data_IF_281780129085
#
_entry.id   IF_281780129085
#
_cell.length_a   1.000
_cell.length_b   1.000
_cell.length_c   1.000
_cell.angle_alpha   90.00
_cell.angle_beta   90.00
_cell.angle_gamma   90.00
#
_symmetry.space_group_name_H-M   'P 1'
#
loop_
_entity.id
_entity.type
_entity.pdbx_description
1 polymer ?
#
# COMPACT_ATOMS: atom_id res chain seq x y z
N UNK A 1 33.77 -74.53 28.46
CA UNK A 1 33.08 -73.78 27.43
C UNK A 1 31.85 -72.92 28.31
N UNK A 2 32.75 -71.76 28.13
CA UNK A 2 31.74 -70.18 28.86
C UNK A 2 32.36 -69.02 28.04
N UNK A 3 31.18 -69.44 26.99
CA UNK A 3 30.91 -67.70 26.34
C UNK A 3 30.49 -66.64 27.32
N UNK A 4 31.24 -65.68 26.98
CA UNK A 4 31.13 -64.29 27.64
C UNK A 4 30.32 -63.25 26.22
N UNK A 5 28.97 -63.13 26.75
CA UNK A 5 27.83 -62.40 26.23
C UNK A 5 28.17 -60.82 26.58
N UNK A 6 28.14 -60.10 25.46
CA UNK A 6 28.59 -58.38 25.81
C UNK A 6 27.61 -58.19 25.28
N UNK A 7 26.49 -57.56 26.29
CA UNK A 7 25.17 -56.61 26.17
C UNK A 7 26.18 -54.84 25.60
N UNK A 8 25.69 -54.85 24.13
CA UNK A 8 25.95 -53.60 23.79
C UNK A 8 24.36 -52.19 24.15
N UNK A 9 24.22 -51.20 25.43
CA UNK A 9 23.62 -50.18 25.67
C UNK A 9 23.48 -49.31 24.85
N UNK A 10 22.32 -49.47 23.87
CA UNK A 10 22.13 -48.20 22.85
C UNK A 10 21.58 -47.15 23.67
N UNK A 11 22.28 -45.62 23.81
CA UNK A 11 22.72 -44.78 24.26
C UNK A 11 21.25 -43.81 23.01
N UNK A 12 19.82 -43.56 23.63
CA UNK A 12 19.15 -42.92 22.91
C UNK A 12 18.97 -41.15 23.17
N UNK A 13 19.83 -40.81 22.08
CA UNK A 13 20.02 -39.30 22.30
C UNK A 13 18.50 -38.78 21.81
N UNK A 14 18.08 -38.38 23.13
CA UNK A 14 16.63 -37.07 22.74
C UNK A 14 16.93 -35.79 22.20
N UNK A 15 17.04 -35.67 20.88
CA UNK A 15 16.72 -34.48 20.00
C UNK A 15 15.98 -33.46 20.68
N UNK A 16 16.02 -32.17 21.68
CA UNK A 16 14.85 -31.50 21.84
C UNK A 16 14.78 -30.70 20.66
N UNK A 17 14.13 -30.94 20.16
CA UNK A 17 13.30 -29.88 19.07
C UNK A 17 12.75 -28.38 19.14
N UNK A 18 14.08 -27.14 19.31
CA UNK A 18 13.57 -26.24 20.19
C UNK A 18 12.04 -25.80 19.07
N UNK A 19 11.47 -25.51 19.72
CA UNK A 19 10.05 -24.99 19.59
C UNK A 19 10.34 -23.90 19.10
N UNK A 20 10.17 -23.14 17.93
CA UNK A 20 10.60 -21.53 17.62
C UNK A 20 9.59 -20.81 18.60
N UNK A 21 10.09 -19.53 19.40
CA UNK A 21 9.70 -18.94 19.85
C UNK A 21 9.09 -18.12 19.46
N UNK A 22 6.90 -17.84 19.73
CA UNK A 22 6.42 -17.01 18.75
C UNK A 22 6.98 -15.77 18.93
N UNK A 23 6.98 -14.53 17.77
CA UNK A 23 6.75 -13.63 17.95
C UNK A 23 5.94 -12.76 19.01
N UNK A 24 6.54 -11.79 19.70
CA UNK A 24 5.41 -11.21 20.82
C UNK A 24 4.27 -10.53 19.98
N UNK A 25 3.15 -10.11 20.48
CA UNK A 25 1.96 -9.64 19.37
C UNK A 25 2.53 -8.47 19.09
N UNK A 26 1.58 -7.99 17.91
CA UNK A 26 1.72 -6.21 18.09
C UNK A 26 0.50 -5.81 18.89
N UNK A 27 1.28 -4.52 19.67
CA UNK A 27 0.09 -3.74 20.41
C UNK A 27 0.31 -2.34 19.96
N UNK A 28 1.14 -2.10 19.15
CA UNK A 28 0.84 -0.72 18.44
C UNK A 28 0.79 -0.06 17.47
N UNK A 29 -0.42 -0.89 17.50
CA UNK A 29 -0.98 -1.12 15.61
C UNK A 29 -2.12 0.47 16.01
N UNK A 30 -2.60 0.94 14.53
CA UNK A 30 -3.50 1.97 14.25
C UNK A 30 -4.57 1.49 14.73
N UNK A 31 -5.76 2.54 15.52
CA UNK A 31 -6.39 2.75 15.84
C UNK A 31 -6.81 1.38 16.75
N UNK A 32 -5.86 0.95 17.43
CA UNK A 32 -6.46 0.10 18.73
C UNK A 32 -7.27 0.42 19.29
N UNK A 33 -6.86 2.17 19.73
CA UNK A 33 -8.19 2.10 20.87
C UNK A 33 -8.78 3.48 20.76
N UNK A 34 -9.44 3.46 19.09
CA UNK A 34 -10.31 4.19 18.62
C UNK A 34 -11.60 3.62 19.10
N UNK A 35 -12.55 4.59 19.78
CA UNK A 35 -13.92 4.03 19.43
C UNK A 35 -14.79 3.87 18.12
N UNK A 36 -15.42 2.29 17.99
CA UNK A 36 -16.34 2.33 16.89
C UNK A 36 -16.82 3.99 16.54
N UNK A 37 -16.95 3.79 15.28
CA UNK A 37 -17.59 4.69 14.13
C UNK A 37 -17.77 4.36 13.03
N UNK A 38 -18.48 4.71 12.09
CA UNK A 38 -19.16 4.88 10.55
C UNK A 38 -17.95 5.04 9.70
N UNK A 39 -16.82 5.86 10.21
CA UNK A 39 -15.30 5.99 9.59
C UNK A 39 -14.42 4.64 10.29
N UNK A 40 -14.47 4.17 10.71
CA UNK A 40 -13.77 3.39 11.03
C UNK A 40 -13.74 1.90 10.07
N UNK A 41 -12.05 1.57 9.71
CA UNK A 41 -12.14 0.65 8.87
C UNK A 41 -13.19 -0.63 9.00
N UNK A 42 -13.67 -0.98 8.07
CA UNK A 42 -15.11 -2.09 8.01
C UNK A 42 -14.71 -3.50 8.55
N UNK A 43 -13.24 -3.71 8.62
CA UNK A 43 -12.19 -4.68 9.47
C UNK A 43 -12.40 -4.67 10.50
N UNK A 44 -12.44 -3.43 11.25
CA UNK A 44 -12.31 -3.42 12.67
C UNK A 44 -13.67 -3.83 13.35
N UNK A 45 -14.80 -3.22 12.73
CA UNK A 45 -16.55 -3.32 13.17
C UNK A 45 -16.25 -4.57 12.96
N UNK A 46 -16.04 -5.71 12.15
CA UNK A 46 -16.25 -7.13 11.68
C UNK A 46 -15.66 -7.85 12.56
N UNK A 47 -14.94 -7.53 13.08
CA UNK A 47 -14.41 -8.42 13.96
C UNK A 47 -14.67 -8.19 15.38
N UNK A 48 -15.44 -7.24 15.82
CA UNK A 48 -16.20 -7.15 17.27
C UNK A 48 -17.59 -7.69 16.87
N UNK A 49 -17.85 -9.14 17.55
CA UNK A 49 -19.04 -9.30 17.94
C UNK A 49 -20.09 -8.33 17.91
N UNK A 50 -20.14 -7.22 19.21
CA UNK A 50 -21.13 -6.36 19.24
C UNK A 50 -21.08 -4.93 18.23
N UNK A 51 -20.14 -4.65 17.69
CA UNK A 51 -20.15 -3.99 16.61
C UNK A 51 -20.89 -4.23 15.84
N UNK A 52 -20.71 -5.51 15.21
CA UNK A 52 -21.19 -6.06 14.40
C UNK A 52 -22.58 -6.30 13.79
N UNK A 53 -23.10 -6.61 15.83
CA UNK A 53 -24.88 -6.96 15.54
C UNK A 53 -25.23 -5.11 15.64
N UNK A 54 -24.50 -4.32 16.02
CA UNK A 54 -25.34 -3.00 15.63
C UNK A 54 -25.57 -2.42 14.32
N UNK A 55 -24.55 -3.27 13.09
CA UNK A 55 -24.37 -2.81 12.05
C UNK A 55 -25.37 -3.33 11.17
N UNK A 56 -25.48 -4.88 11.46
CA UNK A 56 -26.56 -6.01 11.32
C UNK A 56 -28.11 -5.64 11.14
N UNK A 57 -28.10 -4.55 12.16
CA UNK A 57 -29.89 -3.70 12.47
C UNK A 57 -30.23 -2.81 11.09
N UNK A 58 -29.07 -2.33 10.09
CA UNK A 58 -29.57 -1.54 9.00
C UNK A 58 -29.69 -2.81 8.04
N UNK A 59 -29.62 -4.19 8.17
CA UNK A 59 -30.23 -4.99 7.17
C UNK A 59 -28.98 -6.25 7.82
N UNK A 60 -29.58 -7.61 8.13
CA UNK A 60 -28.94 -8.68 8.54
C UNK A 60 -27.86 -9.37 7.38
N UNK A 61 -28.21 -8.92 6.01
CA UNK A 61 -27.51 -9.64 4.80
C UNK A 61 -26.93 -8.55 4.27
N UNK A 62 -27.13 -7.09 4.41
CA UNK A 62 -25.81 -6.08 3.65
C UNK A 62 -24.35 -6.48 3.77
N UNK A 63 -23.71 -7.20 4.72
CA UNK A 63 -22.73 -7.39 4.78
C UNK A 63 -22.27 -8.98 4.64
N UNK A 64 -23.18 -9.88 5.48
CA UNK A 64 -22.74 -11.48 5.15
C UNK A 64 -22.89 -11.80 3.75
N UNK A 65 -23.65 -11.06 2.72
CA UNK A 65 -23.49 -11.42 1.35
C UNK A 65 -22.54 -11.18 -0.14
N UNK A 66 -21.96 -10.44 0.96
CA UNK A 66 -20.50 -9.92 -0.42
C UNK A 66 -19.23 -11.47 -0.09
N UNK A 67 -18.47 -11.05 -1.17
CA UNK A 67 -17.71 -11.98 -0.84
C UNK A 67 -16.79 -12.53 0.40
N UNK A 68 -15.83 -12.68 0.33
CA UNK A 68 -15.05 -12.99 1.60
C UNK A 68 -13.71 -12.31 1.70
N UNK A 69 -13.28 -11.80 0.16
CA UNK A 69 -12.74 -10.77 -0.29
C UNK A 69 -12.68 -9.35 -0.03
N UNK A 70 -14.20 -9.33 0.37
CA UNK A 70 -14.51 -8.19 0.32
C UNK A 70 -15.34 -7.76 1.89
N UNK A 71 -15.64 -8.64 2.61
CA UNK A 71 -16.31 -8.04 4.20
C UNK A 71 -15.65 -9.45 4.97
N UNK A 72 -14.32 -9.70 4.95
CA UNK A 72 -13.61 -10.97 5.62
C UNK A 72 -12.47 -10.12 6.64
N UNK A 73 -12.37 -10.83 7.56
CA UNK A 73 -12.00 -10.20 8.84
C UNK A 73 -9.77 -11.00 9.30
N UNK A 74 -10.06 -11.82 8.14
CA UNK A 74 -8.19 -11.97 7.59
C UNK A 74 -7.93 -10.71 6.61
N UNK A 75 -6.64 -10.15 7.12
CA UNK A 75 -6.42 -9.71 5.93
C UNK A 75 -5.48 -10.62 4.72
N UNK A 76 -5.23 -10.31 3.73
CA UNK A 76 -5.73 -9.09 2.86
C UNK A 76 -7.13 -9.03 2.63
N UNK A 77 -7.78 -8.11 2.79
CA UNK A 77 -9.67 -7.71 2.49
C UNK A 77 -9.68 -6.67 2.10
N UNK A 78 -10.45 -6.28 1.19
CA UNK A 78 -10.89 -4.96 0.94
C UNK A 78 -11.93 -4.05 1.95
N UNK A 79 -12.42 -4.83 3.24
CA UNK A 79 -13.07 -4.36 4.04
C UNK A 79 -11.58 -3.49 5.51
N UNK A 80 -10.45 -3.97 5.05
CA UNK A 80 -9.25 -2.94 5.54
C UNK A 80 -9.36 -1.98 4.74
N UNK A 81 -9.91 -1.48 3.87
CA UNK A 81 -9.36 -0.08 3.28
C UNK A 81 -11.00 0.93 2.78
N UNK A 82 -12.17 0.50 3.39
CA UNK A 82 -13.38 1.24 3.64
C UNK A 82 -13.87 1.02 4.90
N UNK A 83 -14.14 2.43 4.85
CA UNK A 83 -15.74 2.67 6.25
C UNK A 83 -17.15 1.65 5.87
N UNK A 84 -17.40 1.75 6.79
CA UNK A 84 -18.99 1.70 6.64
C UNK A 84 -19.53 3.34 6.05
N UNK A 85 -19.27 4.34 6.08
CA UNK A 85 -19.84 5.70 5.53
C UNK A 85 -19.88 5.19 4.14
N UNK A 86 -18.40 4.89 3.73
CA UNK A 86 -18.04 4.56 2.28
C UNK A 86 -18.30 3.22 1.61
N UNK A 87 -18.71 2.47 2.54
CA UNK A 87 -19.46 0.96 1.79
C UNK A 87 -21.14 1.38 1.96
N UNK A 88 -21.54 2.42 2.64
CA UNK A 88 -22.88 2.86 2.66
C UNK A 88 -23.32 3.47 1.42
N UNK A 89 -22.11 4.30 0.92
CA UNK A 89 -22.93 4.73 -0.47
C UNK A 89 -22.84 3.84 -1.34
N UNK A 90 -22.85 2.66 -1.24
CA UNK A 90 -23.17 1.74 -2.43
C UNK A 90 -24.43 1.39 -2.07
N UNK A 91 -25.19 1.70 -0.89
CA UNK A 91 -26.55 0.99 -0.28
C UNK A 91 -27.61 1.99 -0.41
N UNK A 92 -27.09 3.11 -0.38
CA UNK A 92 -28.39 4.67 -0.14
C UNK A 92 -28.68 4.88 1.48
N UNK A 93 -27.80 4.42 2.13
CA UNK A 93 -28.59 4.66 3.65
C UNK A 93 -28.85 6.36 3.79
N UNK A 94 -29.73 6.68 4.66
CA UNK A 94 -29.83 8.07 4.67
C UNK A 94 -28.93 8.36 6.00
N UNK A 95 -29.00 9.88 5.47
CA UNK A 95 -27.66 10.25 6.75
C UNK A 95 -28.17 11.06 7.80
N UNK A 96 -29.46 10.64 7.95
CA UNK A 96 -29.68 10.60 9.92
C UNK A 96 -29.65 9.17 10.50
N UNK A 97 -30.18 8.09 9.44
CA UNK A 97 -30.12 6.84 9.86
C UNK A 97 -28.03 6.68 10.23
N UNK A 98 -27.30 7.02 9.76
CA UNK A 98 -25.93 7.05 9.56
C UNK A 98 -25.49 7.47 11.09
N UNK A 99 -25.74 8.91 11.35
CA UNK A 99 -26.08 9.60 12.56
C UNK A 99 -26.28 9.15 13.92
N UNK A 100 -27.76 8.20 13.55
CA UNK A 100 -27.90 7.44 14.68
C UNK A 100 -27.04 6.04 15.02
N UNK A 101 -26.38 5.36 13.54
CA UNK A 101 -25.58 4.35 13.63
C UNK A 101 -24.26 4.75 14.27
N UNK A 102 -23.86 5.85 13.97
CA UNK A 102 -22.46 6.10 14.48
C UNK A 102 -22.90 6.54 16.13
N UNK A 103 -23.45 6.91 16.62
CA UNK A 103 -23.87 7.06 17.51
C UNK A 103 -23.96 5.72 18.26
N UNK A 104 -24.49 4.99 17.99
CA UNK A 104 -24.58 3.56 18.51
C UNK A 104 -23.22 2.46 18.65
N UNK A 105 -22.33 3.11 17.78
CA UNK A 105 -21.01 2.61 17.33
C UNK A 105 -20.20 3.11 18.61
N UNK A 106 -20.36 4.18 18.55
CA UNK A 106 -19.26 4.73 20.05
C UNK A 106 -19.46 4.86 21.00
N UNK A 107 -20.69 4.27 21.27
CA UNK A 107 -21.02 3.73 22.64
C UNK A 107 -20.89 2.27 23.32
N UNK A 108 -20.17 1.88 22.32
CA UNK A 108 -19.60 0.29 22.11
C UNK A 108 -18.30 0.56 23.12
N UNK A 109 -18.24 -0.13 24.30
CA UNK A 109 -16.92 -0.12 24.69
C UNK A 109 -15.56 -0.87 23.81
N UNK A 110 -14.56 -0.52 23.60
CA UNK A 110 -13.51 -1.13 23.15
C UNK A 110 -12.50 -2.15 23.50
N UNK A 111 -12.67 -3.59 23.81
CA UNK A 111 -12.46 -4.65 25.00
C UNK A 111 -10.96 -4.71 24.61
N UNK A 112 -10.24 -5.38 25.59
CA UNK A 112 -9.49 -6.06 25.34
C UNK A 112 -8.66 -7.02 23.99
N UNK A 113 -10.08 -7.95 23.65
CA UNK A 113 -10.21 -9.24 22.06
C UNK A 113 -10.33 -8.34 20.94
N UNK A 114 -10.83 -6.93 21.33
CA UNK A 114 -10.90 -6.14 19.85
C UNK A 114 -10.03 -5.31 19.57
N UNK A 115 -9.14 -4.82 20.51
CA UNK A 115 -7.68 -4.38 20.72
C UNK A 115 -7.04 -5.48 20.19
N UNK A 116 -6.71 -6.44 20.25
CA UNK A 116 -5.92 -7.91 19.73
C UNK A 116 -6.38 -8.42 18.86
N UNK A 117 -7.51 -7.92 18.28
CA UNK A 117 -8.25 -8.53 16.63
C UNK A 117 -7.74 -7.62 15.94
N UNK A 118 -7.69 -6.14 16.17
CA UNK A 118 -7.22 -4.82 15.09
C UNK A 118 -5.72 -4.94 15.08
N UNK A 119 -4.91 -5.10 15.90
CA UNK A 119 -3.73 -5.56 15.70
C UNK A 119 -2.46 -6.78 14.83
N UNK A 120 -3.87 -7.76 15.00
CA UNK A 120 -3.37 -8.99 14.41
C UNK A 120 -2.75 -8.98 13.02
N UNK A 121 -3.48 -7.79 11.99
CA UNK A 121 -3.14 -7.82 10.69
C UNK A 121 -1.91 -7.27 10.25
N UNK A 122 -1.21 -6.49 11.80
CA UNK A 122 0.42 -6.03 11.23
C UNK A 122 1.08 -7.25 12.14
N UNK A 123 2.61 -6.76 11.32
CA UNK A 123 3.90 -7.90 11.70
C UNK A 123 4.72 -7.21 12.40
N UNK A 124 5.72 -7.54 13.10
CA UNK A 124 7.26 -6.43 13.33
C UNK A 124 8.50 -7.87 13.41
N UNK A 125 7.95 -8.77 12.31
CA UNK A 125 9.58 -9.74 12.02
C UNK A 125 10.48 -8.66 11.48
N UNK A 126 11.97 -9.01 12.54
CA UNK A 126 12.61 -8.04 11.03
C UNK A 126 13.57 -8.79 10.75
N UNK A 127 13.39 -8.88 9.29
CA UNK A 127 13.85 -9.50 8.09
C UNK A 127 15.63 -8.77 8.31
N UNK A 128 16.48 -9.84 7.71
CA UNK A 128 17.62 -9.92 7.75
C UNK A 128 18.35 -9.52 6.00
N UNK A 129 18.95 -8.34 5.81
CA UNK A 129 19.55 -8.75 4.03
C UNK A 129 20.68 -8.30 4.34
N UNK A 130 21.26 -8.99 3.19
CA UNK A 130 22.40 -8.83 3.05
C UNK A 130 22.81 -8.59 1.53
N UNK A 131 23.19 -6.59 1.90
CA UNK A 131 23.28 -5.76 0.37
C UNK A 131 24.45 -5.50 0.20
N UNK A 132 24.72 -5.64 -1.19
CA UNK A 132 26.60 -5.37 -1.40
C UNK A 132 26.93 -3.60 -1.49
N UNK A 133 27.73 -3.38 -1.27
CA UNK A 133 28.52 -2.02 -1.06
C UNK A 133 28.61 -1.20 -2.60
N UNK A 134 28.69 -0.33 -2.77
CA UNK A 134 28.93 0.39 -4.06
C UNK A 134 27.62 0.64 -5.09
N UNK A 135 26.76 -0.35 -4.66
CA UNK A 135 25.34 -0.11 -5.46
C UNK A 135 24.01 1.09 -4.88
N UNK A 136 23.88 1.28 -5.83
CA UNK A 136 22.06 1.59 -5.07
C UNK A 136 21.75 0.64 -4.64
N UNK A 137 21.05 0.34 -3.34
CA UNK A 137 20.23 -0.23 -2.64
C UNK A 137 18.45 -0.11 -2.36
N UNK A 138 17.99 -0.72 -2.57
CA UNK A 138 16.91 -0.71 -3.50
C UNK A 138 15.60 -1.74 -2.40
N UNK A 139 14.76 -1.33 -1.13
CA UNK A 139 13.67 -2.45 -0.58
C UNK A 139 12.21 -2.10 -1.33
N UNK A 140 12.08 -3.46 -2.10
CA UNK A 140 10.81 -3.59 -2.70
C UNK A 140 10.08 -4.30 -1.48
N UNK A 141 9.08 -2.96 -1.17
CA UNK A 141 8.08 -3.44 0.36
C UNK A 141 6.83 -3.75 -0.68
N UNK A 142 6.39 -5.24 -0.35
CA UNK A 142 5.17 -5.72 -0.71
C UNK A 142 3.75 -6.19 0.36
N UNK A 143 4.30 -5.64 1.67
CA UNK A 143 2.81 -6.04 1.99
C UNK A 143 1.81 -5.45 1.80
N UNK A 144 0.65 -6.19 1.91
CA UNK A 144 -1.09 -6.05 1.75
C UNK A 144 -1.58 -6.45 2.62
N UNK A 145 -2.72 -5.14 3.05
CA UNK A 145 -3.30 -6.10 4.24
C UNK A 145 -4.88 -5.53 3.38
N UNK A 146 -5.12 -4.60 2.21
CA UNK A 146 -5.90 -4.08 1.59
C UNK A 146 -6.70 -5.32 0.76
N UNK A 147 -6.57 -4.39 -0.88
CA UNK A 147 -6.77 -5.15 -1.89
C UNK A 147 -5.34 -5.93 -2.86
N UNK A 148 -5.56 -7.63 -3.27
CA UNK A 148 -4.29 -7.99 -3.56
C UNK A 148 -4.72 -8.09 -5.09
N UNK A 149 -3.94 -7.66 -5.62
CA UNK A 149 -4.13 -7.84 -7.09
C UNK A 149 -2.60 -8.67 -7.39
N UNK A 150 -2.80 -9.68 -7.17
CA UNK A 150 -1.69 -10.91 -7.65
C UNK A 150 -1.00 -10.61 -8.93
N UNK A 151 -2.41 -10.72 -9.75
CA UNK A 151 -1.02 -10.62 -10.65
C UNK A 151 -0.11 -9.18 -11.37
N UNK A 152 -1.01 -8.48 -10.69
CA UNK A 152 0.08 -6.81 -11.00
C UNK A 152 1.06 -7.02 -10.15
N UNK A 153 0.94 -7.51 -8.46
CA UNK A 153 1.90 -7.70 -7.70
C UNK A 153 3.23 -8.17 -8.43
N UNK A 154 2.95 -9.30 -9.07
CA UNK A 154 3.88 -10.72 -9.57
C UNK A 154 4.57 -9.75 -10.25
N UNK A 155 4.25 -9.43 -11.63
CA UNK A 155 4.40 -8.51 -12.71
C UNK A 155 5.25 -7.68 -12.51
N UNK A 156 5.01 -6.79 -11.53
CA UNK A 156 5.92 -5.71 -10.70
C UNK A 156 6.90 -6.07 -10.20
N UNK A 157 7.07 -7.03 -9.54
CA UNK A 157 7.75 -7.69 -8.92
C UNK A 157 9.30 -8.07 -9.54
N UNK A 158 8.62 -9.12 -11.38
CA UNK A 158 9.62 -9.39 -11.91
C UNK A 158 10.56 -8.44 -12.81
N UNK A 159 9.48 -6.87 -13.13
CA UNK A 159 10.06 -5.72 -14.02
C UNK A 159 11.11 -5.31 -12.96
N UNK A 160 11.07 -4.71 -11.46
CA UNK A 160 11.79 -4.23 -10.41
C UNK A 160 13.20 -5.15 -10.40
N UNK A 161 13.00 -6.58 -10.63
CA UNK A 161 14.20 -7.19 -9.99
C UNK A 161 14.82 -7.54 -11.54
N UNK A 162 14.44 -7.22 -12.85
CA UNK A 162 14.86 -6.91 -13.96
C UNK A 162 15.44 -5.80 -14.36
N UNK A 163 14.72 -4.82 -14.38
CA UNK A 163 15.42 -3.14 -14.17
C UNK A 163 16.60 -3.07 -13.09
N UNK A 164 16.52 -3.83 -12.07
CA UNK A 164 17.73 -3.90 -11.15
C UNK A 164 19.15 -4.82 -11.47
N UNK A 165 18.91 -5.48 -12.50
CA UNK A 165 19.88 -5.87 -13.25
C UNK A 165 20.57 -4.85 -14.25
N UNK A 166 18.98 -4.45 -14.89
CA UNK A 166 19.61 -3.68 -15.97
C UNK A 166 20.98 -2.56 -15.77
N UNK A 167 20.12 -1.84 -14.81
CA UNK A 167 20.38 -0.57 -14.04
C UNK A 167 21.60 -0.70 -12.87
N UNK A 168 22.26 -2.48 -12.45
CA UNK A 168 23.23 -2.44 -11.27
C UNK A 168 22.91 -1.90 -10.41
N UNK A 169 21.51 -2.17 -9.84
CA UNK A 169 20.66 -1.77 -8.54
C UNK A 169 20.95 -3.48 -7.50
N UNK A 170 20.89 -2.72 -6.64
CA UNK A 170 21.22 -4.02 -5.65
C UNK A 170 19.77 -3.98 -5.25
N UNK A 171 18.34 -4.89 -5.24
CA UNK A 171 17.32 -4.74 -4.88
C UNK A 171 16.68 -6.04 -3.86
N UNK A 172 16.10 -6.35 -2.85
CA UNK A 172 15.97 -7.18 -1.84
C UNK A 172 13.72 -6.71 -1.92
N UNK A 173 13.28 -8.14 -1.90
CA UNK A 173 12.06 -7.66 -1.33
C UNK A 173 11.26 -8.15 0.33
N UNK A 174 10.69 -7.50 0.10
CA UNK A 174 10.11 -8.28 1.51
C UNK A 174 8.57 -7.66 1.73
N UNK A 175 7.67 -9.23 2.28
CA UNK A 175 6.10 -8.21 3.26
C UNK A 175 5.89 -8.53 4.25
N UNK A 176 7.55 -8.18 4.99
CA UNK A 176 7.23 -7.35 6.66
C UNK A 176 7.16 -6.14 7.06
N UNK A 177 6.16 -5.82 7.54
CA UNK A 177 6.26 -4.29 8.26
C UNK A 177 7.31 -3.74 9.12
N UNK A 178 7.51 -4.75 9.66
CA UNK A 178 9.13 -4.88 10.83
C UNK A 178 10.46 -4.31 9.62
N UNK A 179 10.52 -3.88 8.30
CA UNK A 179 11.30 -3.76 7.89
C UNK A 179 11.47 -1.98 7.83
N UNK A 180 10.27 -1.75 8.32
CA UNK A 180 10.23 -0.33 8.49
C UNK A 180 10.73 0.04 9.55
N UNK A 181 12.15 0.07 10.15
CA UNK A 181 12.91 0.62 11.09
C UNK A 181 13.84 1.39 10.70
N UNK A 182 14.52 1.75 11.70
CA UNK A 182 15.37 2.67 11.42
C UNK A 182 16.54 1.86 11.07
N UNK A 183 16.82 0.71 11.69
CA UNK A 183 17.83 0.06 11.45
C UNK A 183 18.37 -0.68 10.00
N UNK A 184 16.88 -1.05 9.66
CA UNK A 184 16.85 -1.83 8.16
C UNK A 184 16.68 -0.51 7.59
N UNK A 185 16.00 0.55 7.65
CA UNK A 185 15.88 2.11 6.58
C UNK A 185 17.00 2.37 6.39
N UNK A 186 18.24 2.80 7.16
CA UNK A 186 18.82 3.18 7.05
C UNK A 186 20.09 2.69 5.75
N UNK A 187 19.95 1.11 5.59
CA UNK A 187 20.43 0.62 4.63
C UNK A 187 19.78 0.39 3.16
N UNK A 188 19.16 1.18 3.16
CA UNK A 188 18.47 1.91 1.61
C UNK A 188 18.26 3.30 0.87
N UNK A 189 18.58 3.27 -0.52
CA UNK A 189 18.76 4.39 -0.98
C UNK A 189 17.19 4.55 -1.15
N UNK A 190 16.47 3.94 -1.47
CA UNK A 190 14.56 4.17 -2.00
C UNK A 190 14.49 2.79 -1.45
N UNK A 191 13.05 3.07 -1.10
CA UNK A 191 12.03 2.21 -1.05
C UNK A 191 10.88 1.97 -1.82
N UNK A 192 10.72 1.24 -2.41
CA UNK A 192 9.56 0.95 -3.64
C UNK A 192 8.77 0.61 -2.62
N UNK A 193 6.85 0.70 -2.67
CA UNK A 193 5.98 0.45 -2.51
C UNK A 193 5.05 -0.63 -3.40
N UNK A 194 5.22 -1.59 -3.69
CA UNK A 194 4.88 -2.40 -5.29
C UNK A 194 3.39 -2.63 -4.92
N UNK A 195 1.91 -2.14 -5.64
CA UNK A 195 0.73 -1.85 -5.48
C UNK A 195 0.25 -2.34 -3.97
N UNK A 196 1.08 -1.82 -2.83
CA UNK A 196 0.76 -2.01 -1.91
C UNK A 196 -0.76 -1.38 -1.06
N UNK A 197 -1.67 -2.04 -0.82
CA UNK A 197 -2.92 -1.69 -0.76
C UNK A 197 -3.13 -1.88 0.94
N UNK A 198 -4.05 -0.97 1.90
CA UNK A 198 -4.44 -1.37 3.08
C UNK A 198 -3.34 -0.41 4.04
N UNK A 199 -3.79 -0.15 5.25
CA UNK A 199 -2.79 -0.08 6.60
C UNK A 199 -1.93 -0.99 6.76
N UNK A 200 -0.70 -1.27 6.68
CA UNK A 200 0.11 -2.11 6.75
C UNK A 200 1.24 -1.57 7.76
N UNK A 201 1.28 -0.76 8.23
CA UNK A 201 2.82 -0.06 9.06
C UNK A 201 1.68 -0.19 10.83
N UNK A 202 2.48 -0.64 11.41
CA UNK A 202 2.58 -0.03 12.90
C UNK A 202 2.85 1.32 13.57
N UNK A 203 2.16 2.20 14.47
CA UNK A 203 2.60 3.74 14.80
C UNK A 203 3.82 3.57 14.57
N UNK A 204 4.83 2.31 15.67
CA UNK A 204 6.03 2.82 15.57
C UNK A 204 7.00 2.82 14.06
N UNK A 205 6.19 1.45 13.04
CA UNK A 205 7.01 1.65 12.24
C UNK A 205 6.68 2.85 10.95
N UNK A 206 5.63 3.52 11.19
CA UNK A 206 5.04 4.94 10.33
C UNK A 206 5.99 5.81 10.76
N UNK A 207 6.28 5.89 12.41
CA UNK A 207 6.78 7.09 12.66
C UNK A 207 8.48 6.85 11.98
N UNK A 208 9.03 5.72 11.72
CA UNK A 208 10.24 5.21 11.64
C UNK A 208 10.32 5.62 10.45
N UNK A 209 9.41 5.24 8.98
CA UNK A 209 8.88 5.43 7.97
C UNK A 209 8.79 6.89 7.43
N UNK A 210 8.30 7.83 8.24
CA UNK A 210 7.97 9.53 8.34
C UNK A 210 9.64 9.68 8.33
N UNK A 211 9.94 10.03 9.29
CA UNK A 211 11.13 9.99 9.60
C UNK A 211 12.47 9.88 9.20
N UNK A 212 12.36 8.62 8.08
CA UNK A 212 13.42 8.33 7.97
C UNK A 212 13.14 8.99 6.00
N UNK A 213 12.11 9.09 5.54
CA UNK A 213 11.65 10.04 4.06
C UNK A 213 12.20 11.88 4.54
N UNK A 214 11.41 12.17 5.53
CA UNK A 214 11.41 13.51 6.16
C UNK A 214 13.35 14.14 5.90
N UNK A 215 14.16 13.09 6.20
CA UNK A 215 15.42 13.10 6.87
C UNK A 215 16.08 13.08 5.45
N UNK A 216 15.55 12.67 3.71
CA UNK A 216 16.50 12.38 3.01
C UNK A 216 16.38 10.69 2.27
N UNK A 217 15.24 10.25 3.19
CA UNK A 217 14.86 8.70 2.44
C UNK A 217 14.50 8.93 1.50
N UNK A 218 14.30 8.06 -0.04
CA UNK A 218 13.25 7.82 -1.02
C UNK A 218 12.59 6.76 -1.16
N UNK A 219 11.02 7.39 -1.68
CA UNK A 219 9.70 6.96 -2.01
C UNK A 219 9.52 6.84 -2.96
N UNK A 220 8.77 5.39 -3.68
CA UNK A 220 8.56 5.33 -4.67
C UNK A 220 7.23 4.65 -4.40
N UNK A 221 6.02 5.38 -5.16
CA UNK A 221 4.80 4.39 -4.48
C UNK A 221 4.30 4.01 -6.22
N UNK A 222 3.43 2.86 -6.20
CA UNK A 222 2.81 2.73 -7.26
C UNK A 222 1.85 2.38 -7.13
N UNK A 223 0.68 2.46 -8.20
CA UNK A 223 -0.81 2.35 -8.16
C UNK A 223 -1.44 2.05 -6.90
N UNK A 224 -1.71 0.47 -6.24
CA UNK A 224 -2.49 0.51 -5.71
C UNK A 224 -2.09 0.78 -3.98
N UNK A 225 -0.80 1.91 -3.86
CA UNK A 225 -0.16 2.40 -3.46
C UNK A 225 -0.70 3.74 -2.68
N UNK A 226 -1.93 4.23 -3.84
CA UNK A 226 -2.50 5.49 -3.30
C UNK A 226 -4.29 5.05 -4.02
N UNK A 227 -4.63 3.68 -4.31
CA UNK A 227 -6.07 3.06 -4.76
C UNK A 227 -6.74 3.35 -4.07
N UNK A 228 -6.56 3.18 -2.52
CA UNK A 228 -7.44 2.66 -1.69
C UNK A 228 -8.79 3.68 -1.22
N UNK A 229 -9.47 3.36 -1.16
CA UNK A 229 -10.99 4.41 -1.51
C UNK A 229 -11.02 5.05 -0.07
N UNK A 230 -10.44 4.29 1.29
CA UNK A 230 -10.12 5.12 2.36
C UNK A 230 -8.85 4.65 2.57
N UNK A 231 -8.05 5.80 3.17
CA UNK A 231 -6.45 5.27 3.97
C UNK A 231 -6.37 6.05 5.19
N UNK A 232 -6.65 5.61 6.05
CA UNK A 232 -6.22 5.60 7.46
C UNK A 232 -5.26 6.16 8.45
N UNK A 233 -4.03 6.80 7.29
CA UNK A 233 -3.17 8.11 7.62
C UNK A 233 -2.96 9.19 7.10
N UNK A 234 -3.31 9.90 7.29
CA UNK A 234 -3.33 11.12 7.20
C UNK A 234 -2.11 12.25 5.74
N UNK A 235 -1.02 11.87 6.55
CA UNK A 235 -0.24 12.01 6.60
C UNK A 235 0.83 11.68 4.89
N UNK A 236 0.02 10.21 5.53
CA UNK A 236 0.53 9.23 3.67
C UNK A 236 -0.24 9.56 2.90
N UNK A 237 -1.53 9.87 2.90
CA UNK A 237 -2.35 10.78 1.81
C UNK A 237 -2.40 12.02 1.63
N UNK A 238 -1.99 12.57 1.96
CA UNK A 238 -2.14 14.25 2.00
C UNK A 238 -0.81 15.02 1.82
N UNK A 239 0.37 14.33 2.62
CA UNK A 239 1.52 14.90 3.28
C UNK A 239 2.50 13.85 1.48
N UNK A 240 2.65 12.56 1.74
CA UNK A 240 3.86 12.42 1.39
C UNK A 240 2.76 11.77 -0.58
N UNK A 241 2.08 11.17 -0.33
CA UNK A 241 1.50 11.11 -1.71
C UNK A 241 0.88 12.46 -2.64
N UNK A 242 0.33 13.25 -1.53
CA UNK A 242 -0.61 14.55 -1.97
C UNK A 242 -1.78 14.18 -3.11
N UNK A 243 -2.51 13.11 -2.77
CA UNK A 243 -4.07 12.87 -3.01
C UNK A 243 -4.65 12.21 -2.55
N UNK A 244 -5.89 11.84 -2.52
CA UNK A 244 -6.66 11.32 -2.30
C UNK A 244 -7.58 10.33 -3.56
N UNK A 245 -7.23 9.21 -3.32
CA UNK A 245 -7.97 8.06 -4.25
C UNK A 245 -9.60 8.85 -4.76
N UNK A 246 -10.23 9.07 -5.65
CA UNK A 246 -11.84 9.22 -6.01
C UNK A 246 -12.33 7.80 -6.29
N UNK A 247 -11.93 6.94 -7.48
CA UNK A 247 -12.46 5.91 -8.35
C UNK A 247 -11.68 6.11 -9.60
N UNK A 248 -11.93 5.06 -10.10
CA UNK A 248 -11.45 4.77 -11.43
C UNK A 248 -12.74 4.26 -12.50
N UNK A 249 -12.39 4.17 -13.81
CA UNK A 249 -13.92 3.79 -14.68
C UNK A 249 -13.90 2.27 -14.59
N UNK A 250 -15.39 2.14 -14.57
CA UNK A 250 -15.62 0.44 -14.21
C UNK A 250 -16.38 -0.13 -15.26
N UNK A 251 -16.98 0.70 -16.27
CA UNK A 251 -17.39 0.14 -17.69
C UNK A 251 -17.27 0.75 -18.90
N UNK A 252 -15.94 0.15 -19.76
CA UNK A 252 -14.98 -0.57 -19.48
C UNK A 252 -13.88 -0.10 -18.32
N UNK A 253 -13.30 -1.18 -17.28
CA UNK A 253 -12.71 -0.83 -16.60
C UNK A 253 -11.05 -0.51 -16.70
N UNK A 254 -10.50 -1.23 -17.62
CA UNK A 254 -9.28 -0.94 -18.37
C UNK A 254 -10.10 -0.14 -19.86
N UNK A 255 -8.80 0.81 -20.32
CA UNK A 255 -9.20 2.04 -21.24
C UNK A 255 -7.76 2.16 -21.77
N UNK A 256 -7.78 2.22 -23.44
CA UNK A 256 -6.73 3.07 -23.52
C UNK A 256 -6.85 4.59 -23.86
N UNK A 257 -5.99 4.95 -22.83
CA UNK A 257 -5.75 6.78 -22.83
C UNK A 257 -4.61 6.93 -23.48
N UNK A 258 -4.16 8.36 -24.03
CA UNK A 258 -2.98 8.81 -24.52
C UNK A 258 -2.57 9.61 -23.28
N UNK A 259 -0.85 9.12 -22.75
CA UNK A 259 -0.60 9.74 -22.05
C UNK A 259 0.19 11.02 -22.33
N UNK A 260 0.35 12.25 -21.57
CA UNK A 260 1.20 13.35 -22.38
C UNK A 260 2.44 13.75 -20.89
N UNK A 261 3.63 13.57 -21.28
CA UNK A 261 4.58 14.40 -20.27
C UNK A 261 4.60 15.68 -20.55
N UNK A 262 4.67 16.32 -19.12
CA UNK A 262 5.35 17.76 -18.58
C UNK A 262 6.71 18.20 -19.29
N UNK A 263 6.95 19.01 -20.39
CA UNK A 263 8.29 19.03 -20.73
C UNK A 263 9.31 19.48 -19.96
N UNK A 264 8.88 20.35 -18.80
CA UNK A 264 9.35 21.09 -18.07
C UNK A 264 9.64 20.03 -16.70
N UNK A 265 9.44 18.88 -16.60
CA UNK A 265 9.97 18.25 -15.53
C UNK A 265 11.06 17.26 -15.83
N UNK A 266 12.07 17.17 -15.07
CA UNK A 266 13.31 17.06 -15.03
C UNK A 266 13.40 15.65 -15.62
N UNK A 267 12.37 14.13 -15.36
CA UNK A 267 12.30 13.18 -15.59
C UNK A 267 11.31 12.82 -17.24
N UNK A 268 10.93 14.11 -17.97
CA UNK A 268 10.05 14.14 -19.15
C UNK A 268 11.41 13.55 -20.04
N UNK A 269 12.28 13.63 -20.36
CA UNK A 269 13.39 13.23 -20.89
C UNK A 269 13.68 11.93 -21.31
N UNK A 270 13.15 11.22 -20.13
CA UNK A 270 13.07 9.85 -20.42
C UNK A 270 12.51 8.77 -20.94
N UNK A 271 11.25 9.68 -21.46
CA UNK A 271 9.87 8.93 -22.34
C UNK A 271 9.61 10.12 -23.37
N UNK A 272 8.86 9.21 -24.04
CA UNK A 272 8.25 10.11 -25.39
C UNK A 272 7.23 11.24 -24.73
N UNK A 273 7.39 12.28 -25.56
CA UNK A 273 5.76 13.55 -25.14
C UNK A 273 4.92 12.87 -25.06
N UNK A 274 4.25 12.03 -25.92
CA UNK A 274 3.09 11.60 -25.51
C UNK A 274 3.45 9.71 -25.68
N UNK A 275 2.43 9.26 -25.11
CA UNK A 275 2.47 7.69 -25.62
C UNK A 275 0.16 7.28 -25.68
N UNK A 276 0.38 6.04 -26.01
CA UNK A 276 -1.24 5.56 -25.89
C UNK A 276 -0.40 4.24 -24.90
N UNK A 277 -1.32 3.76 -23.81
CA UNK A 277 -1.48 2.83 -23.09
C UNK A 277 -3.08 1.89 -22.50
N UNK A 278 -3.04 1.47 -21.94
CA UNK A 278 -4.36 0.85 -21.51
C UNK A 278 -4.11 0.26 -20.15
N UNK A 279 -4.47 0.62 -19.32
CA UNK A 279 -4.53 0.65 -18.11
C UNK A 279 -5.95 0.83 -16.99
N UNK A 280 -5.94 0.49 -15.84
CA UNK A 280 -6.86 1.36 -15.02
C UNK A 280 -6.61 2.64 -14.88
N UNK A 281 -7.28 3.58 -14.87
CA UNK A 281 -6.80 4.95 -14.67
C UNK A 281 -7.62 5.51 -13.76
N UNK A 282 -6.83 5.73 -12.75
CA UNK A 282 -6.94 6.76 -11.14
C UNK A 282 -7.64 7.96 -10.79
N UNK A 283 -8.71 8.64 -11.03
CA UNK A 283 -9.03 9.70 -10.26
C UNK A 283 -9.02 10.86 -8.87
N UNK A 284 -8.40 11.60 -8.94
CA UNK A 284 -8.10 12.10 -7.31
C UNK A 284 -8.68 12.67 -6.50
N UNK A 285 -9.38 13.28 -5.47
CA UNK A 285 -10.00 14.13 -5.24
C UNK A 285 -9.93 16.04 -5.36
N UNK A 286 -8.69 15.55 -5.08
CA UNK A 286 -7.78 16.62 -5.25
C UNK A 286 -6.65 16.84 -6.12
N UNK A 287 -6.11 17.90 -7.09
CA UNK A 287 -5.02 17.73 -7.88
C UNK A 287 -3.89 17.88 -7.43
N UNK A 288 -3.01 16.86 -7.05
CA UNK A 288 -1.72 16.77 -6.34
C UNK A 288 -0.85 18.01 -6.62
N UNK A 289 -0.91 18.99 -7.68
CA UNK A 289 0.09 20.24 -7.80
C UNK A 289 -0.76 20.76 -6.69
N UNK A 290 -1.81 21.01 -5.98
CA UNK A 290 -2.31 21.98 -4.78
C UNK A 290 -1.82 21.92 -3.39
N UNK A 291 -0.67 20.42 -3.76
CA UNK A 291 -0.10 19.79 -2.14
C UNK A 291 1.32 19.80 -2.87
N UNK A 292 1.63 20.86 -4.00
CA UNK A 292 3.21 20.80 -3.97
C UNK A 292 3.90 20.03 -5.10
N UNK A 293 2.91 19.13 -5.50
CA UNK A 293 3.33 18.28 -6.68
C UNK A 293 3.71 18.32 -8.07
N UNK A 294 5.09 18.18 -8.22
CA UNK A 294 5.73 18.28 -9.72
C UNK A 294 5.55 17.07 -10.31
N UNK A 295 4.42 17.39 -11.42
CA UNK A 295 3.71 16.03 -12.64
C UNK A 295 4.80 16.11 -13.62
N UNK A 296 5.06 14.63 -13.74
CA UNK A 296 5.80 14.35 -14.80
C UNK A 296 4.62 13.66 -15.99
N UNK A 297 3.47 12.80 -15.67
CA UNK A 297 2.55 12.56 -16.64
C UNK A 297 1.17 13.05 -16.23
N UNK A 298 0.57 13.24 -17.37
CA UNK A 298 -1.36 13.31 -16.97
C UNK A 298 -1.66 12.14 -17.99
N UNK A 299 -3.16 12.43 -18.33
CA UNK A 299 -4.09 12.11 -19.24
C UNK A 299 -4.85 12.47 -20.08
N UNK A 300 -4.64 12.39 -20.94
CA UNK A 300 -5.74 13.32 -21.91
C UNK A 300 -7.08 12.63 -22.00
N UNK A 301 -8.05 13.25 -20.98
CA UNK A 301 -9.26 12.78 -21.02
C UNK A 301 -10.47 12.64 -21.98
N UNK A 302 -10.16 13.58 -23.55
CA UNK A 302 -10.79 12.71 -24.49
C UNK A 302 -10.35 11.70 -25.18
N UNK A 303 -9.89 11.21 -24.76
CA UNK A 303 -9.10 9.68 -25.21
C UNK A 303 -10.04 8.35 -24.63
N UNK A 304 -10.31 8.36 -23.46
CA UNK A 304 -11.17 7.42 -22.65
C UNK A 304 -12.29 8.38 -22.29
N UNK A 305 -12.93 7.05 -21.37
CA UNK A 305 -14.39 7.32 -20.97
C UNK A 305 -14.13 7.56 -19.23
N UNK A 306 -13.43 8.60 -18.61
CA UNK A 306 -13.73 8.65 -17.42
C UNK A 306 -15.36 8.62 -16.29
N UNK A 307 -16.25 7.36 -16.40
CA UNK A 307 -17.32 7.31 -16.19
C UNK A 307 -17.10 6.35 -15.07
N UNK A 308 -17.12 6.56 -13.51
CA UNK A 308 -17.04 6.00 -12.57
C UNK A 308 -18.46 5.12 -12.08
N UNK A 309 -18.51 4.29 -11.59
CA UNK A 309 -19.31 3.18 -10.51
C UNK A 309 -20.76 4.41 -10.68
N UNK A 310 -21.49 3.95 -10.48
CA UNK A 310 -22.92 4.76 -11.16
C UNK A 310 -23.08 6.00 -11.73
N UNK A 311 -22.41 6.09 -12.86
CA UNK A 311 -21.97 7.54 -13.80
C UNK A 311 -21.89 8.24 -13.05
N UNK A 312 -20.55 7.98 -11.97
CA UNK A 312 -19.78 9.51 -11.41
C UNK A 312 -19.08 10.38 -12.56
N UNK A 313 -19.04 11.28 -13.13
CA UNK A 313 -18.09 11.92 -13.79
C UNK A 313 -16.63 11.88 -12.83
N UNK A 314 -15.34 11.16 -13.61
CA UNK A 314 -14.46 10.93 -13.06
C UNK A 314 -13.67 12.38 -13.58
N UNK A 315 -13.92 13.01 -14.52
CA UNK A 315 -12.93 14.05 -15.12
C UNK A 315 -12.43 14.72 -13.73
N UNK A 316 -10.63 15.26 -13.95
CA UNK A 316 -10.01 16.23 -13.21
C UNK A 316 -9.95 17.38 -14.09
N UNK A 317 -10.02 17.74 -15.28
CA UNK A 317 -9.64 18.30 -16.63
C UNK A 317 -8.33 18.60 -16.34
N UNK A 318 -7.42 19.07 -15.22
CA UNK A 318 -5.84 18.17 -15.59
C UNK A 318 -5.62 17.17 -14.56
N UNK A 319 -5.17 15.99 -15.31
CA UNK A 319 -5.42 15.03 -14.69
C UNK A 319 -3.80 13.99 -14.51
N UNK A 320 -3.52 14.42 -13.73
CA UNK A 320 -2.04 13.56 -13.07
C UNK A 320 -2.07 12.25 -12.80
N UNK A 321 -1.33 11.64 -13.53
CA UNK A 321 -0.92 10.26 -13.51
C UNK A 321 0.39 9.70 -13.37
N UNK A 322 1.33 10.60 -12.98
CA UNK A 322 2.80 10.12 -12.33
C UNK A 322 2.97 12.07 -11.92
N UNK A 323 3.92 11.34 -10.72
CA UNK A 323 4.29 12.64 -10.19
C UNK A 323 5.09 12.76 -9.12
N UNK A 324 6.40 13.92 -8.74
CA UNK A 324 7.10 13.70 -7.66
C UNK A 324 6.60 14.85 -6.91
N UNK A 325 7.73 14.84 -5.06
CA UNK A 325 7.39 15.53 -4.60
C UNK A 325 8.26 15.63 -3.41
N UNK A 326 8.45 16.65 -3.36
CA UNK A 326 9.71 16.88 -2.00
C UNK A 326 9.34 16.58 -0.56
N UNK A 327 9.25 16.00 0.57
CA UNK A 327 8.95 15.58 1.51
C UNK A 327 10.05 16.00 2.74
N UNK A 328 10.17 17.33 3.29
CA UNK A 328 11.46 17.54 3.64
C UNK A 328 12.87 17.74 3.00
N UNK A 329 13.36 16.74 3.44
CA UNK A 329 15.13 16.36 2.49
C UNK A 329 14.61 15.24 1.55
N UNK A 330 13.71 14.49 1.62
CA UNK A 330 13.45 13.24 0.92
C UNK A 330 12.60 13.43 -0.17
N UNK A 331 12.64 12.81 -1.22
CA UNK A 331 12.10 12.81 -2.51
C UNK A 331 10.62 11.26 -2.75
N UNK A 332 9.95 11.44 -3.14
CA UNK A 332 8.18 10.78 -3.97
C UNK A 332 8.46 10.63 -5.00
N UNK A 333 8.15 9.82 -5.74
CA UNK A 333 7.83 9.30 -6.89
C UNK A 333 6.35 8.79 -6.76
N UNK A 334 5.14 9.41 -6.90
CA UNK A 334 4.23 7.86 -7.20
C UNK A 334 4.02 8.10 -8.70
N UNK A 335 3.52 6.98 -9.12
CA UNK A 335 3.14 6.50 -10.64
C UNK A 335 1.65 5.57 -10.30
N UNK A 336 0.49 6.50 -10.67
CA UNK A 336 -1.02 5.49 -10.71
C UNK A 336 -0.88 4.63 -11.53
N UNK A 337 -0.04 4.48 -12.77
CA UNK A 337 0.22 3.39 -13.62
C UNK A 337 0.38 1.81 -13.20
N UNK A 338 -0.37 1.14 -13.15
CA UNK A 338 0.02 -0.31 -12.80
C UNK A 338 -0.66 -1.32 -12.20
N UNK A 339 -2.09 -1.25 -12.88
CA UNK A 339 -3.09 -2.66 -12.79
C UNK A 339 -2.77 -3.51 -13.94
N UNK A 340 -2.35 -3.17 -14.91
CA UNK A 340 -2.43 -4.42 -16.21
C UNK A 340 -0.93 -5.27 -16.02
N UNK A 341 -0.61 -6.51 -16.04
CA UNK A 341 0.33 -7.26 -15.91
C UNK A 341 1.30 -6.75 -16.76
N UNK A 342 0.79 -6.66 -18.36
CA UNK A 342 1.05 -5.91 -19.65
C UNK A 342 2.18 -4.73 -19.51
N UNK A 343 1.46 -3.92 -18.02
CA UNK A 343 2.31 -2.20 -18.09
C UNK A 343 4.00 -2.53 -17.68
N UNK A 344 3.98 -3.73 -16.96
CA UNK A 344 5.41 -3.59 -16.12
C UNK A 344 6.67 -4.11 -17.13
N UNK A 345 6.11 -4.68 -18.90
CA UNK A 345 6.71 -4.80 -19.89
C UNK A 345 6.55 -3.90 -21.03
N UNK A 346 5.78 -3.24 -20.84
CA UNK A 346 5.67 -1.54 -21.79
C UNK A 346 6.66 -0.74 -21.38
N UNK A 347 7.44 -0.45 -22.73
CA UNK A 347 8.74 0.04 -22.87
C UNK A 347 8.77 1.46 -22.48
N UNK A 348 7.74 2.50 -22.77
CA UNK A 348 7.84 3.88 -21.95
C UNK A 348 7.58 3.79 -20.72
N UNK A 349 6.56 2.58 -19.83
CA UNK A 349 6.60 2.94 -18.88
C UNK A 349 7.66 2.29 -18.09
N UNK A 350 8.27 1.19 -18.30
CA UNK A 350 9.69 0.91 -17.86
C UNK A 350 10.58 1.55 -17.96
N UNK A 351 10.94 2.68 -19.28
CA UNK A 351 12.07 3.56 -18.92
C UNK A 351 11.61 4.56 -17.45
N UNK A 352 10.49 5.30 -18.00
CA UNK A 352 9.77 6.11 -16.93
C UNK A 352 10.12 5.34 -15.27
N UNK A 353 9.97 4.18 -14.98
CA UNK A 353 10.32 3.88 -13.84
C UNK A 353 11.67 3.84 -13.33
N UNK A 354 12.50 3.36 -14.76
CA UNK A 354 14.03 3.24 -14.28
C UNK A 354 14.41 4.76 -14.15
N UNK A 355 13.78 5.44 -14.51
CA UNK A 355 14.50 6.98 -14.59
C UNK A 355 13.77 7.58 -13.22
N UNK A 356 12.58 7.34 -12.89
CA UNK A 356 11.69 7.65 -11.64
C UNK A 356 12.57 6.83 -10.05
N UNK A 357 13.66 5.77 -10.39
CA UNK A 357 13.83 5.21 -9.49
C UNK A 357 15.83 5.29 -8.91
N UNK A 358 16.15 5.74 -10.30
CA UNK A 358 17.69 6.14 -10.42
C UNK A 358 17.59 7.70 -9.67
N UNK A 359 16.39 8.53 -10.02
CA UNK A 359 16.57 10.06 -9.66
C UNK A 359 15.90 9.50 -8.29
N UNK A 360 15.19 9.06 -7.35
CA UNK A 360 14.84 8.73 -5.99
C UNK A 360 16.32 8.30 -5.85
N UNK A 361 16.61 7.12 -6.05
CA UNK A 361 18.05 6.61 -5.56
C UNK A 361 19.20 7.47 -5.50
N UNK A 362 19.48 8.49 -6.54
CA UNK A 362 20.97 9.14 -6.56
C UNK A 362 21.13 9.86 -5.25
N UNK A 363 22.46 9.18 -4.61
CA UNK A 363 22.93 9.85 -3.12
C UNK A 363 23.56 11.29 -3.78
N UNK A 364 23.70 11.27 -4.67
CA UNK A 364 24.28 13.05 -5.14
C UNK A 364 22.98 13.90 -4.86
N UNK A 365 21.99 13.48 -5.14
CA UNK A 365 20.83 14.22 -4.70
C UNK A 365 20.29 14.20 -3.66
N UNK A 366 20.70 13.42 -2.65
CA UNK A 366 20.29 13.66 -1.29
C UNK A 366 20.44 15.17 -0.44
N UNK A 367 19.32 16.02 -0.15
CA UNK A 367 19.31 17.57 0.21
C UNK A 367 18.90 17.97 -0.77
N UNK A 368 18.69 17.53 -2.28
CA UNK A 368 18.26 18.65 -3.01
C UNK A 368 16.93 18.87 -3.09
N UNK A 369 15.68 18.27 -2.49
CA UNK A 369 14.71 18.96 -2.00
C UNK A 369 15.08 20.48 -0.36
N UNK A 370 15.31 20.96 -0.79
CA UNK A 370 15.60 22.67 0.08
C UNK A 370 14.08 22.16 1.25
N UNK A 371 14.49 22.70 2.12
CA UNK A 371 13.07 22.63 3.34
C UNK A 371 12.81 24.18 2.70
#
# INVERSE_FOLDING_TARGET
MTRRSTMLAAALALTLAAVPAMAAPVVDCPLRESPFSIDSPLIDVLLSPAATDVVRRLGPDRFTRLPASFAGTTAPSFAAIVSLRNASGLGGIEPDKLTALDRELRAIPVTEDDKRARCARYDNDVPRFNMPVGKPRLLLFEKINGFEDTPSVEAAHAAFLEMAGRQGWAIVSTTSGGAMNPAILRQFDAVIWNNVSGDVLTLAQRSAFKNWIEKGGAFIGIHGSAGDPVTFWDWYADTLIGARFLAHPMAPQFQQARIATEPHHPLSTAVPAEWVMNDEWYSFRTNPRSSGAQVLATLDERTYSPVGHSKVDLRMGDHPIAWTKCIGKGRMFYSAIGHRPETYSAPNYVHMLEAAVAWAADRRKQGSCKR
#
